data_IF_174537718674
#
_entry.id   IF_174537718674
#
_cell.length_a   1.000
_cell.length_b   1.000
_cell.length_c   1.000
_cell.angle_alpha   90.00
_cell.angle_beta   90.00
_cell.angle_gamma   90.00
#
_symmetry.space_group_name_H-M   'P 1'
#
loop_
_entity.id
_entity.type
_entity.pdbx_description
1 polymer ?
#
# COMPACT_ATOMS: atom_id res chain seq x y z
N UNK A 1 -74.18 -38.77 -24.79
CA UNK A 1 -74.28 -39.31 -23.47
C UNK A 1 -73.31 -40.47 -23.24
N UNK A 2 -72.73 -40.04 -22.46
CA UNK A 2 -72.28 -40.03 -20.68
C UNK A 2 -71.61 -40.95 -20.17
N UNK A 3 -70.66 -40.78 -19.39
CA UNK A 3 -70.01 -41.35 -18.10
C UNK A 3 -68.40 -41.78 -18.23
N UNK A 4 -67.70 -41.21 -17.89
CA UNK A 4 -67.26 -41.10 -16.47
C UNK A 4 -66.88 -42.46 -16.05
N UNK A 5 -65.59 -43.05 -16.11
CA UNK A 5 -64.96 -44.22 -15.26
C UNK A 5 -63.91 -44.11 -15.03
N UNK A 6 -63.16 -43.55 -13.72
CA UNK A 6 -62.12 -43.42 -13.38
C UNK A 6 -61.60 -44.84 -12.91
N UNK A 7 -60.72 -45.84 -13.00
CA UNK A 7 -60.21 -46.44 -12.40
C UNK A 7 -58.62 -46.00 -12.09
N UNK A 8 -58.09 -46.50 -10.78
CA UNK A 8 -57.08 -45.84 -9.97
C UNK A 8 -55.89 -47.05 -9.63
N UNK A 9 -54.64 -47.07 -9.51
CA UNK A 9 -54.21 -47.78 -8.74
C UNK A 9 -54.17 -49.32 -9.75
N UNK A 10 -53.19 -49.79 -9.95
CA UNK A 10 -51.31 -50.12 -9.69
C UNK A 10 -50.49 -50.33 -10.21
N UNK A 11 -49.87 -49.46 -10.90
CA UNK A 11 -48.76 -49.16 -11.48
C UNK A 11 -47.30 -48.14 -10.98
N UNK A 12 -47.02 -48.11 -9.83
CA UNK A 12 -46.00 -47.44 -8.66
C UNK A 12 -45.02 -48.65 -9.83
N UNK A 13 -44.03 -48.48 -10.50
CA UNK A 13 -42.68 -48.13 -11.00
C UNK A 13 -42.28 -47.73 -12.06
N UNK A 14 -41.23 -47.05 -11.71
CA UNK A 14 -40.20 -46.21 -12.49
C UNK A 14 -40.48 -45.16 -13.73
N UNK A 15 -41.12 -43.97 -13.23
CA UNK A 15 -40.46 -42.40 -13.95
C UNK A 15 -40.64 -41.27 -13.11
N UNK A 16 -39.70 -42.32 -12.07
CA UNK A 16 -38.80 -41.06 -11.20
C UNK A 16 -38.27 -40.08 -12.21
N UNK A 17 -38.92 -39.15 -12.75
CA UNK A 17 -38.20 -37.91 -13.51
C UNK A 17 -36.90 -37.92 -12.67
N UNK A 18 -36.00 -38.00 -12.06
CA UNK A 18 -34.71 -37.44 -11.87
C UNK A 18 -34.42 -36.72 -13.46
N UNK A 19 -34.89 -35.33 -12.59
CA UNK A 19 -34.07 -34.09 -13.05
C UNK A 19 -32.74 -34.47 -12.48
N UNK A 20 -31.57 -35.00 -13.32
CA UNK A 20 -30.56 -34.81 -13.40
C UNK A 20 -30.04 -33.64 -13.67
N UNK A 21 -30.11 -32.89 -12.39
CA UNK A 21 -29.41 -31.43 -12.51
C UNK A 21 -28.12 -31.62 -13.33
N UNK A 22 -28.22 -30.89 -14.44
CA UNK A 22 -27.19 -31.23 -15.41
C UNK A 22 -25.56 -30.59 -14.58
N UNK A 23 -25.57 -30.61 -13.50
CA UNK A 23 -24.07 -30.41 -12.93
C UNK A 23 -23.25 -31.49 -13.39
N UNK A 24 -22.91 -31.85 -14.65
CA UNK A 24 -22.10 -32.49 -14.95
C UNK A 24 -20.94 -31.43 -15.72
N UNK A 25 -19.69 -31.34 -14.57
CA UNK A 25 -18.49 -30.67 -14.83
C UNK A 25 -18.21 -29.48 -13.44
N UNK A 26 -19.03 -29.58 -12.59
CA UNK A 26 -17.98 -29.35 -11.02
C UNK A 26 -16.87 -30.22 -10.80
N UNK A 27 -16.32 -30.87 -11.08
CA UNK A 27 -15.18 -31.23 -11.10
C UNK A 27 -14.06 -30.62 -11.30
N UNK A 28 -13.67 -29.47 -10.53
CA UNK A 28 -12.48 -28.78 -10.55
C UNK A 28 -11.15 -29.54 -10.93
N UNK A 29 -10.44 -29.37 -11.99
CA UNK A 29 -9.43 -29.75 -12.67
C UNK A 29 -8.64 -29.10 -11.23
N UNK A 30 -8.21 -30.08 -10.88
CA UNK A 30 -6.90 -29.80 -9.31
C UNK A 30 -5.83 -29.18 -9.78
N UNK A 31 -5.52 -28.06 -11.23
CA UNK A 31 -4.68 -27.85 -11.47
C UNK A 31 -3.48 -28.57 -11.42
N UNK A 32 -1.94 -28.42 -11.60
CA UNK A 32 -0.82 -28.49 -10.98
C UNK A 32 -1.05 -28.41 -9.40
N UNK A 33 -0.06 -29.45 -8.86
CA UNK A 33 -0.11 -29.31 -7.16
C UNK A 33 1.70 -29.11 -7.09
N UNK A 34 1.83 -28.29 -6.61
CA UNK A 34 3.35 -28.12 -6.09
C UNK A 34 3.33 -27.81 -4.36
N UNK A 35 4.14 -29.07 -3.88
CA UNK A 35 4.36 -28.20 -2.44
C UNK A 35 5.30 -27.20 -2.25
N UNK A 36 4.99 -26.74 -0.86
CA UNK A 36 5.36 -25.69 -0.62
C UNK A 36 5.96 -25.92 0.65
N UNK A 37 6.97 -25.56 1.51
CA UNK A 37 7.91 -25.90 3.14
C UNK A 37 9.30 -24.84 2.88
N UNK A 38 8.85 -24.10 3.80
CA UNK A 38 10.35 -23.15 3.76
C UNK A 38 10.05 -22.39 5.55
N UNK A 39 10.73 -21.88 5.80
CA UNK A 39 11.15 -21.26 7.35
C UNK A 39 11.60 -19.65 6.63
N UNK A 40 11.35 -18.68 6.95
CA UNK A 40 11.86 -17.54 6.86
C UNK A 40 11.41 -16.09 7.63
N UNK A 41 12.34 -15.59 7.46
CA UNK A 41 12.19 -13.93 8.18
C UNK A 41 11.54 -12.67 7.27
N UNK A 42 10.89 -12.43 7.54
CA UNK A 42 10.13 -10.96 7.16
C UNK A 42 10.43 -10.37 7.67
N UNK A 43 10.29 -8.97 6.78
CA UNK A 43 10.56 -7.75 7.50
C UNK A 43 8.76 -7.02 7.05
N UNK A 44 8.18 -6.47 7.45
CA UNK A 44 6.74 -5.69 7.13
C UNK A 44 7.18 -4.39 6.54
N UNK A 45 6.50 -3.90 5.29
CA UNK A 45 6.54 -2.44 4.71
C UNK A 45 5.04 -2.03 5.10
N UNK A 46 4.95 -0.65 4.50
CA UNK A 46 3.50 -0.14 4.62
C UNK A 46 2.59 -1.22 3.43
N UNK A 47 1.60 -1.64 4.43
CA UNK A 47 0.47 -1.95 3.29
C UNK A 47 0.16 -1.40 2.71
N UNK A 48 0.20 -2.20 0.97
CA UNK A 48 0.14 -1.49 -0.16
C UNK A 48 -1.70 -1.38 -0.31
N UNK A 49 -2.62 -1.71 0.49
CA UNK A 49 -3.78 -1.88 0.21
C UNK A 49 -4.65 -0.18 0.43
N UNK A 50 -5.70 -0.13 -0.43
CA UNK A 50 -6.30 1.23 -0.53
C UNK A 50 -6.82 1.18 0.62
N UNK A 51 -6.70 2.46 2.17
CA UNK A 51 -7.65 2.48 3.09
C UNK A 51 -6.54 2.08 4.20
N UNK A 52 -5.47 1.09 3.98
CA UNK A 52 -4.52 0.66 5.22
C UNK A 52 -3.16 1.40 4.68
N UNK A 53 -2.95 2.55 4.60
CA UNK A 53 -1.96 3.46 4.13
C UNK A 53 -0.85 3.60 5.51
N UNK A 54 -1.70 3.69 6.55
CA UNK A 54 -1.12 3.93 8.08
C UNK A 54 -0.63 2.20 8.68
N UNK A 55 -0.74 1.57 7.95
CA UNK A 55 -0.33 0.01 8.24
C UNK A 55 0.61 -0.47 8.20
N UNK A 56 1.29 -1.83 8.28
CA UNK A 56 1.99 -2.58 8.31
C UNK A 56 1.70 -4.02 7.64
N UNK A 57 2.04 -4.79 6.75
CA UNK A 57 1.82 -6.09 6.31
C UNK A 57 3.34 -6.71 5.46
N UNK A 58 2.96 -7.81 6.22
CA UNK A 58 4.22 -8.71 6.07
C UNK A 58 4.00 -9.90 4.82
N UNK A 59 4.12 -9.66 3.61
CA UNK A 59 3.70 -10.84 2.33
C UNK A 59 4.05 -12.18 2.37
N UNK A 60 3.61 -13.18 2.74
CA UNK A 60 4.72 -14.20 3.06
C UNK A 60 4.59 -15.09 2.02
N UNK A 61 2.98 -15.21 1.00
CA UNK A 61 2.69 -15.88 -0.10
C UNK A 61 1.64 -14.62 -1.02
N UNK A 62 2.20 -14.45 -1.76
CA UNK A 62 1.61 -13.24 -2.76
C UNK A 62 0.03 -13.97 -3.71
N UNK A 63 -0.79 -12.82 -4.26
CA UNK A 63 -1.49 -13.26 -4.89
C UNK A 63 -0.89 -13.83 -6.39
N UNK A 64 -1.77 -14.37 -7.29
CA UNK A 64 -1.11 -14.78 -8.61
C UNK A 64 -2.27 -15.40 -9.39
N UNK A 65 -2.89 -15.18 -10.50
CA UNK A 65 -4.26 -15.35 -10.85
C UNK A 65 -4.38 -16.92 -10.76
N UNK A 66 -5.58 -17.20 -10.22
CA UNK A 66 -6.09 -18.72 -10.40
C UNK A 66 -5.35 -19.68 -9.35
N UNK A 67 -4.46 -18.75 -8.46
CA UNK A 67 -3.47 -20.07 -7.14
C UNK A 67 -4.39 -19.61 -6.08
N UNK A 68 -4.13 -21.14 -5.42
CA UNK A 68 -5.10 -20.95 -3.81
C UNK A 68 -3.64 -21.95 -3.48
N UNK A 69 -3.62 -21.24 -2.23
CA UNK A 69 -2.30 -21.79 -1.44
C UNK A 69 -3.27 -23.05 -0.24
N UNK A 70 -3.04 -23.88 0.03
CA UNK A 70 -3.41 -24.59 1.16
C UNK A 70 -2.30 -25.29 1.84
N UNK A 71 -2.97 -25.03 3.44
CA UNK A 71 -1.81 -25.58 4.60
C UNK A 71 -1.78 -24.73 5.75
N UNK A 72 -0.94 -25.10 6.42
CA UNK A 72 -0.25 -24.39 7.63
C UNK A 72 0.81 -23.25 7.41
N UNK A 73 0.72 -22.38 8.35
CA UNK A 73 1.51 -21.25 9.07
C UNK A 73 2.05 -21.27 10.58
N UNK A 74 3.37 -21.31 10.50
CA UNK A 74 3.97 -21.03 12.56
C UNK A 74 4.45 -20.10 12.43
N UNK A 75 4.38 -19.28 12.97
CA UNK A 75 5.00 -17.92 12.99
C UNK A 75 5.46 -17.57 14.33
N UNK A 76 6.35 -16.91 14.24
CA UNK A 76 7.27 -15.40 15.60
C UNK A 76 7.22 -14.15 15.30
N UNK A 77 6.91 -13.44 15.65
CA UNK A 77 6.90 -11.94 15.62
C UNK A 77 7.29 -11.00 16.83
N UNK A 78 8.07 -9.79 16.23
CA UNK A 78 8.38 -9.02 17.27
C UNK A 78 7.36 -8.25 17.90
N UNK A 79 6.43 -7.84 17.09
CA UNK A 79 4.81 -7.39 17.71
C UNK A 79 3.91 -8.34 17.44
N UNK A 80 2.55 -8.23 18.68
CA UNK A 80 1.45 -9.05 18.33
C UNK A 80 0.95 -8.64 16.43
N UNK A 81 0.76 -9.51 16.15
CA UNK A 81 -0.10 -9.57 14.35
C UNK A 81 -1.24 -10.21 14.06
N UNK A 82 -1.98 -9.52 13.12
CA UNK A 82 -3.24 -10.28 12.44
C UNK A 82 -2.80 -11.07 11.30
N UNK A 83 -3.30 -12.33 11.30
CA UNK A 83 -3.23 -13.48 9.70
C UNK A 83 -4.06 -12.26 9.00
N UNK A 84 -3.57 -12.02 7.45
CA UNK A 84 -4.33 -12.35 6.35
C UNK A 84 -4.30 -13.24 6.07
N UNK A 85 -5.99 -13.48 5.40
CA UNK A 85 -5.60 -14.46 3.89
C UNK A 85 -6.66 -13.62 2.92
N UNK A 86 -5.93 -13.65 1.63
CA UNK A 86 -6.85 -12.88 0.83
C UNK A 86 -7.65 -14.36 -0.13
N UNK A 87 -8.59 -13.89 -0.58
CA UNK A 87 -9.52 -15.02 -1.74
C UNK A 87 -9.45 -13.73 -2.62
N UNK A 88 -9.08 -14.53 -4.18
CA UNK A 88 -10.03 -14.46 -5.42
C UNK A 88 -11.14 -14.33 -5.53
N UNK A 89 -11.62 -13.24 -5.89
CA UNK A 89 -13.36 -13.19 -6.42
C UNK A 89 -13.29 -12.08 -7.59
N UNK A 90 -14.22 -12.36 -8.03
CA UNK A 90 -15.10 -11.37 -9.24
C UNK A 90 -15.46 -10.74 -8.43
N UNK A 91 -15.12 -9.12 -8.94
CA UNK A 91 -15.68 -7.74 -7.95
C UNK A 91 -17.14 -7.29 -8.02
N UNK A 92 -17.69 -8.46 -8.94
CA UNK A 92 -19.13 -8.25 -8.82
C UNK A 92 -19.30 -9.03 -7.25
N UNK A 93 -18.68 -10.03 -7.12
CA UNK A 93 -18.95 -10.94 -5.90
C UNK A 93 -18.79 -10.41 -4.54
N UNK A 94 -18.03 -8.86 -4.84
CA UNK A 94 -18.19 -8.08 -3.12
C UNK A 94 -19.41 -7.42 -3.16
N UNK A 95 -20.23 -8.20 -1.87
CA UNK A 95 -21.32 -8.14 -1.53
C UNK A 95 -21.33 -7.61 0.26
N UNK A 96 -20.10 -6.93 0.16
CA UNK A 96 -20.47 -6.17 1.31
C UNK A 96 -19.38 -6.75 2.61
N UNK A 97 -18.49 -8.05 2.07
CA UNK A 97 -17.77 -8.75 3.09
C UNK A 97 -16.42 -8.03 2.94
N UNK A 98 -15.37 -7.86 3.55
CA UNK A 98 -13.99 -6.69 3.53
C UNK A 98 -13.17 -7.52 2.67
N UNK A 99 -13.10 -6.74 1.83
CA UNK A 99 -12.38 -6.54 0.63
C UNK A 99 -10.84 -5.87 0.66
N UNK A 100 -9.80 -6.18 0.07
CA UNK A 100 -8.91 -6.09 -0.20
C UNK A 100 -8.21 -5.30 -1.64
N UNK A 101 -7.63 -4.13 -1.95
CA UNK A 101 -7.20 -3.82 -3.40
C UNK A 101 -6.24 -2.63 -3.65
N UNK A 102 -5.37 -3.11 -4.03
CA UNK A 102 -4.01 -1.91 -4.38
C UNK A 102 -4.46 -0.66 -5.65
N UNK A 103 -5.22 -1.51 -6.84
CA UNK A 103 -5.34 -0.43 -8.22
C UNK A 103 -6.84 0.24 -8.12
N UNK A 104 -8.05 -0.52 -7.29
CA UNK A 104 -8.97 -0.18 -7.14
C UNK A 104 -9.78 -1.10 -8.27
N UNK A 105 -9.12 -1.94 -9.31
CA UNK A 105 -9.42 -2.95 -10.45
C UNK A 105 -9.55 -4.62 -9.74
N UNK A 106 -8.23 -4.40 -9.24
CA UNK A 106 -8.41 -5.92 -8.72
C UNK A 106 -8.78 -5.77 -7.31
N UNK A 107 -10.07 -6.78 -6.97
CA UNK A 107 -10.29 -6.62 -5.77
C UNK A 107 -10.30 -8.49 -4.70
N UNK A 108 -9.61 -8.60 -3.63
CA UNK A 108 -9.52 -9.99 -3.04
C UNK A 108 -10.79 -9.62 -1.87
N UNK A 109 -11.08 -10.76 -1.70
CA UNK A 109 -11.90 -11.17 -0.36
C UNK A 109 -11.00 -10.58 0.93
N UNK A 110 -11.43 -10.54 1.57
CA UNK A 110 -9.97 -10.02 3.02
C UNK A 110 -10.59 -11.11 4.03
N UNK A 111 -9.78 -11.67 4.63
CA UNK A 111 -9.81 -12.70 5.84
C UNK A 111 -8.77 -11.70 7.00
N UNK A 112 -9.05 -11.03 8.02
CA UNK A 112 -8.61 -10.56 8.87
C UNK A 112 -8.87 -11.35 10.04
N UNK A 113 -7.74 -12.27 11.13
CA UNK A 113 -7.67 -12.98 11.98
C UNK A 113 -6.68 -12.55 13.29
N UNK A 114 -7.44 -11.57 13.78
CA UNK A 114 -6.55 -10.75 15.43
C UNK A 114 -6.65 -11.93 16.40
N UNK A 115 -5.34 -12.54 16.20
CA UNK A 115 -5.14 -13.34 17.80
C UNK A 115 -4.52 -12.35 18.96
N UNK A 116 -4.22 -11.04 18.70
CA UNK A 116 -3.38 -10.31 19.69
C UNK A 116 -2.08 -11.11 20.26
N UNK A 117 -1.79 -11.86 19.35
CA UNK A 117 -0.51 -12.72 19.80
C UNK A 117 0.75 -12.54 19.04
N UNK A 118 1.91 -12.92 19.90
CA UNK A 118 3.26 -12.53 19.29
C UNK A 118 3.29 -13.50 18.55
N UNK A 119 3.28 -14.84 18.67
CA UNK A 119 3.58 -16.26 18.07
C UNK A 119 1.94 -16.76 17.68
N UNK A 120 1.98 -18.10 17.05
CA UNK A 120 1.00 -19.11 16.45
C UNK A 120 1.19 -20.19 15.33
N UNK A 121 0.22 -20.90 15.10
CA UNK A 121 0.05 -21.83 14.25
C UNK A 121 -1.45 -21.70 13.80
N UNK A 122 -1.91 -21.61 12.54
CA UNK A 122 -2.72 -21.37 12.17
C UNK A 122 -3.11 -22.33 10.40
N UNK A 123 -4.13 -22.89 10.24
CA UNK A 123 -4.52 -23.36 9.04
C UNK A 123 -4.94 -22.22 8.06
N UNK A 124 -4.87 -22.46 6.76
CA UNK A 124 -5.08 -21.56 5.81
C UNK A 124 -5.71 -22.12 4.22
N UNK A 125 -6.71 -21.38 3.43
CA UNK A 125 -7.04 -21.74 2.14
C UNK A 125 -7.20 -20.34 1.82
N UNK A 126 -6.86 -19.57 0.62
CA UNK A 126 -6.74 -18.58 -0.03
C UNK A 126 -5.78 -18.30 -1.06
N UNK A 127 -5.64 -17.25 -1.53
CA UNK A 127 -4.86 -17.07 -2.73
C UNK A 127 -3.80 -15.76 -2.29
N UNK A 128 -3.50 -15.49 -1.43
CA UNK A 128 -2.57 -15.07 -0.59
C UNK A 128 -2.42 -15.23 1.21
N UNK A 129 -1.42 -15.27 1.71
CA UNK A 129 -1.05 -15.45 3.17
C UNK A 129 -0.04 -13.72 3.46
N UNK A 130 -0.51 -13.62 4.81
CA UNK A 130 0.38 -12.64 5.03
C UNK A 130 -0.26 -12.23 7.10
N UNK A 131 1.21 -11.42 7.25
CA UNK A 131 0.70 -11.05 8.48
C UNK A 131 0.89 -9.32 8.80
N UNK A 132 0.15 -9.24 9.41
CA UNK A 132 -0.70 -7.62 9.09
C UNK A 132 -0.62 -6.68 10.77
N UNK A 133 0.00 -5.46 10.81
CA UNK A 133 -0.40 -4.76 11.92
C UNK A 133 -0.72 -3.21 11.44
N UNK A 134 -2.06 -3.14 12.37
CA UNK A 134 -2.87 -1.78 12.32
C UNK A 134 -1.75 -0.70 12.85
N UNK A 135 -0.88 -0.61 13.24
CA UNK A 135 0.22 0.20 13.86
C UNK A 135 1.32 0.21 12.37
N UNK A 136 2.07 1.60 12.32
CA UNK A 136 2.76 2.31 11.51
C UNK A 136 4.06 1.81 11.63
N UNK A 137 4.59 1.54 12.77
CA UNK A 137 6.02 0.43 12.78
C UNK A 137 6.21 -0.57 11.95
N UNK A 138 7.37 -0.68 11.55
CA UNK A 138 7.79 -2.11 10.95
C UNK A 138 7.85 -3.20 12.21
N UNK A 139 7.30 -4.44 11.65
CA UNK A 139 8.00 -5.84 12.77
C UNK A 139 8.41 -6.53 11.77
N UNK A 140 8.72 -7.45 12.55
CA UNK A 140 9.95 -8.78 11.95
C UNK A 140 9.18 -9.98 12.40
N UNK A 141 8.70 -10.39 11.56
CA UNK A 141 8.32 -12.20 11.65
C UNK A 141 9.04 -13.61 11.47
N UNK A 142 9.57 -14.38 11.62
CA UNK A 142 9.87 -15.75 11.28
C UNK A 142 9.07 -16.49 11.54
N UNK A 143 8.67 -17.44 9.79
CA UNK A 143 7.49 -17.34 9.67
C UNK A 143 7.91 -19.20 8.56
N UNK A 144 7.23 -20.29 9.01
CA UNK A 144 7.34 -21.28 8.83
C UNK A 144 6.35 -22.22 7.88
N UNK A 145 6.30 -21.99 6.73
CA UNK A 145 4.74 -22.89 5.97
C UNK A 145 4.95 -24.29 5.80
N UNK A 146 4.12 -24.61 5.88
CA UNK A 146 3.82 -26.34 5.08
C UNK A 146 2.94 -26.56 4.30
N UNK A 147 2.55 -26.71 3.30
CA UNK A 147 1.56 -26.79 2.50
C UNK A 147 1.30 -27.06 0.59
N UNK A 148 0.77 -26.93 0.00
CA UNK A 148 0.45 -26.79 -1.64
C UNK A 148 -0.04 -25.45 -2.03
N UNK A 149 0.50 -25.57 -3.43
CA UNK A 149 -0.25 -24.93 -4.34
C UNK A 149 -1.14 -25.84 -5.83
N UNK A 150 -2.13 -25.27 -5.58
CA UNK A 150 -3.18 -25.93 -6.83
C UNK A 150 -3.23 -24.52 -7.39
N UNK A 151 -3.22 -24.78 -9.05
CA UNK A 151 -3.84 -24.01 -10.07
C UNK A 151 -3.04 -23.41 -11.11
N UNK A 152 -3.15 -23.22 -12.21
CA UNK A 152 -2.25 -22.45 -13.05
C UNK A 152 -2.30 -20.72 -13.20
N UNK A 153 -0.86 -20.33 -13.53
CA UNK A 153 0.35 -21.36 -13.48
C UNK A 153 0.69 -21.74 -12.53
N UNK A 154 2.00 -22.90 -12.61
CA UNK A 154 2.81 -23.95 -11.64
C UNK A 154 3.70 -22.94 -11.71
N UNK A 155 4.36 -21.90 -12.16
CA UNK A 155 5.01 -20.85 -12.04
C UNK A 155 4.81 -20.14 -11.47
N UNK A 156 4.64 -20.54 -9.98
CA UNK A 156 4.79 -18.80 -9.46
C UNK A 156 5.47 -18.10 -9.46
N UNK A 157 5.51 -17.13 -10.47
CA UNK A 157 6.65 -16.22 -10.26
C UNK A 157 6.54 -15.93 -8.54
N UNK A 158 7.27 -16.74 -8.00
CA UNK A 158 8.39 -15.82 -7.11
C UNK A 158 8.32 -14.57 -7.78
N UNK A 159 8.03 -13.42 -7.23
CA UNK A 159 9.20 -13.04 -7.23
C UNK A 159 10.26 -13.09 -6.18
N UNK A 160 11.04 -14.10 -6.46
CA UNK A 160 12.80 -13.80 -7.17
C UNK A 160 12.34 -12.08 -8.24
N UNK A 161 12.30 -11.31 -6.89
CA UNK A 161 13.25 -10.13 -6.26
C UNK A 161 14.45 -10.54 -6.85
N UNK A 162 15.00 -11.56 -7.02
CA UNK A 162 16.27 -10.83 -8.00
C UNK A 162 15.68 -9.89 -8.42
N UNK A 163 16.10 -8.88 -7.41
CA UNK A 163 16.93 -6.89 -7.79
C UNK A 163 18.27 -8.07 -8.59
N UNK A 164 18.29 -8.16 -9.30
CA UNK A 164 19.47 -7.68 -9.53
C UNK A 164 20.34 -6.58 -7.81
N UNK A 165 20.45 -7.13 -7.47
CA UNK A 165 21.43 -7.21 -6.53
C UNK A 165 22.67 -7.33 -8.20
N UNK A 166 23.26 -6.13 -8.53
CA UNK A 166 24.28 -5.77 -8.86
C UNK A 166 24.61 -5.84 -7.53
N UNK A 167 25.37 -7.24 -7.42
CA UNK A 167 26.33 -7.12 -6.21
C UNK A 167 27.35 -5.15 -6.01
N UNK A 168 26.62 -5.10 -5.13
CA UNK A 168 27.01 -3.28 -5.09
C UNK A 168 28.28 -3.42 -5.44
N UNK A 169 29.08 -3.09 -6.29
CA UNK A 169 30.89 -3.14 -6.80
C UNK A 169 31.10 -2.34 -5.24
N UNK A 170 30.44 -1.77 -5.07
CA UNK A 170 30.92 -1.05 -3.50
C UNK A 170 30.07 -1.98 -2.32
N UNK A 171 30.89 -2.85 -1.82
CA UNK A 171 30.86 -4.01 -0.45
C UNK A 171 30.28 -2.48 0.39
N UNK A 172 29.37 -1.95 1.03
CA UNK A 172 29.05 -0.69 2.13
C UNK A 172 29.31 -1.72 3.52
N UNK A 173 30.65 -1.46 3.88
CA UNK A 173 30.77 -2.55 5.01
C UNK A 173 29.96 -2.00 6.07
N UNK A 174 29.24 -1.28 6.17
CA UNK A 174 28.59 -0.75 7.36
C UNK A 174 26.73 -1.18 6.50
N UNK A 175 25.86 -2.16 6.44
CA UNK A 175 24.55 -2.09 6.63
C UNK A 175 23.21 -1.31 7.02
N UNK A 176 24.20 -0.58 8.26
CA UNK A 176 23.13 0.88 8.48
C UNK A 176 24.54 1.66 8.80
N UNK A 177 24.00 2.33 7.95
CA UNK A 177 25.22 3.88 7.80
C UNK A 177 24.05 4.57 8.88
N UNK A 178 24.09 5.31 10.03
CA UNK A 178 23.21 6.02 10.55
C UNK A 178 23.25 7.59 9.32
N UNK A 179 22.23 8.23 8.66
CA UNK A 179 22.10 9.40 8.41
C UNK A 179 21.28 9.99 9.51
N UNK A 180 21.72 11.34 9.27
CA UNK A 180 21.22 12.85 10.10
C UNK A 180 20.59 13.64 9.32
N UNK A 181 19.38 13.36 8.96
CA UNK A 181 18.77 14.85 7.52
C UNK A 181 18.36 15.37 8.35
N UNK A 182 18.97 16.62 8.11
CA UNK A 182 18.93 18.14 8.68
C UNK A 182 16.91 18.23 8.72
N UNK A 183 15.79 19.15 9.64
CA UNK A 183 14.81 18.86 9.72
C UNK A 183 14.64 20.48 9.59
N UNK A 184 13.71 20.69 8.49
CA UNK A 184 13.15 22.31 8.61
C UNK A 184 11.83 22.91 9.22
N UNK A 185 11.37 24.11 9.24
CA UNK A 185 10.10 24.21 9.93
C UNK A 185 9.41 25.15 9.12
N UNK A 186 7.55 24.53 9.26
CA UNK A 186 7.15 25.66 7.88
C UNK A 186 5.53 25.72 8.77
N UNK A 187 4.99 26.30 8.06
CA UNK A 187 3.56 26.69 8.78
C UNK A 187 2.72 26.24 8.00
N UNK A 188 1.45 25.37 8.61
CA UNK A 188 0.27 24.95 8.04
C UNK A 188 -0.54 25.45 8.97
N UNK A 189 -1.71 26.69 8.10
CA UNK A 189 -3.09 27.22 9.07
C UNK A 189 -2.38 27.69 10.32
N UNK A 190 -1.46 28.40 10.03
CA UNK A 190 -0.79 28.68 11.48
C UNK A 190 0.06 28.36 12.69
N UNK A 191 -0.15 26.85 12.64
CA UNK A 191 0.45 25.95 13.01
C UNK A 191 1.79 25.26 12.26
N UNK A 192 3.06 25.56 13.47
CA UNK A 192 3.92 24.84 12.95
C UNK A 192 4.08 23.50 12.36
N UNK A 193 4.85 23.45 11.21
CA UNK A 193 5.00 21.75 10.94
C UNK A 193 6.53 21.57 10.70
N UNK A 194 7.19 20.13 10.40
CA UNK A 194 8.12 20.25 10.45
C UNK A 194 8.32 18.31 9.06
N UNK A 195 9.33 19.51 8.33
CA UNK A 195 9.60 18.91 7.27
C UNK A 195 11.05 18.16 6.88
N UNK A 196 11.30 17.38 6.16
CA UNK A 196 12.54 17.25 5.15
C UNK A 196 12.60 17.37 3.85
N UNK A 197 13.56 17.49 3.30
CA UNK A 197 13.85 17.44 1.79
C UNK A 197 15.02 16.38 1.78
N UNK A 198 14.27 15.33 0.77
CA UNK A 198 14.64 14.13 0.44
C UNK A 198 15.45 14.64 -1.51
N UNK A 199 14.63 14.54 -2.23
CA UNK A 199 14.98 14.63 -3.68
C UNK A 199 14.12 16.07 -4.17
N UNK A 200 14.66 16.00 -5.43
CA UNK A 200 13.69 17.39 -5.86
C UNK A 200 14.28 16.78 -7.71
N UNK A 201 13.20 17.43 -8.27
CA UNK A 201 13.33 17.50 -10.10
C UNK A 201 14.40 18.10 -10.78
N UNK A 202 14.65 19.26 -10.05
CA UNK A 202 15.31 20.32 -11.03
C UNK A 202 16.91 19.94 -10.45
N UNK A 203 17.84 20.10 -11.03
CA UNK A 203 19.34 19.70 -10.79
C UNK A 203 19.70 21.37 -10.16
N UNK A 204 19.65 22.59 -10.44
CA UNK A 204 19.95 23.52 -10.34
C UNK A 204 19.62 23.84 -8.66
N UNK A 205 18.39 23.35 -8.55
CA UNK A 205 17.79 23.77 -7.59
C UNK A 205 18.22 22.79 -6.17
N UNK A 206 17.86 21.80 -6.98
CA UNK A 206 18.08 20.39 -5.57
C UNK A 206 20.10 20.90 -5.23
N UNK A 207 20.77 21.06 -6.23
CA UNK A 207 22.16 20.97 -6.19
C UNK A 207 22.00 23.25 -4.97
N UNK A 208 21.25 23.73 -5.05
CA UNK A 208 21.61 25.01 -4.61
C UNK A 208 20.76 24.28 -2.79
N UNK A 209 19.85 23.90 -2.88
CA UNK A 209 19.59 22.99 -1.41
C UNK A 209 20.09 22.31 -0.59
N UNK A 210 21.12 21.64 -1.39
CA UNK A 210 22.26 20.33 -1.09
C UNK A 210 23.37 21.33 -0.29
N UNK A 211 23.80 22.01 -1.02
CA UNK A 211 24.76 23.47 -0.36
C UNK A 211 24.38 23.94 0.87
N UNK A 212 22.72 24.26 0.98
CA UNK A 212 22.58 25.21 2.12
C UNK A 212 22.23 24.27 3.45
N UNK A 213 21.42 23.15 2.51
CA UNK A 213 21.21 22.66 4.10
C UNK A 213 22.39 21.81 4.69
N UNK A 214 23.67 21.60 3.85
CA UNK A 214 24.50 20.19 4.22
C UNK A 214 24.11 18.94 4.65
N UNK A 215 23.21 18.68 3.49
CA UNK A 215 22.98 17.61 3.32
C UNK A 215 22.11 16.93 1.87
N UNK A 216 22.63 15.91 0.85
CA UNK A 216 22.39 15.76 -0.32
C UNK A 216 20.66 15.76 -0.43
N UNK A 217 20.68 16.40 -1.66
CA UNK A 217 19.06 16.07 -1.85
C UNK A 217 19.00 15.67 -3.29
N UNK A 218 18.53 14.19 -3.29
CA UNK A 218 19.12 13.46 -4.52
C UNK A 218 18.18 13.82 -5.84
N UNK A 219 18.71 13.84 -7.19
CA UNK A 219 18.09 14.46 -8.15
C UNK A 219 17.18 13.35 -8.84
N UNK A 220 16.12 13.78 -8.85
CA UNK A 220 14.59 12.84 -9.11
C UNK A 220 14.09 13.64 -10.57
N UNK A 221 14.88 13.49 -11.50
CA UNK A 221 13.95 13.91 -13.07
C UNK A 221 12.26 13.76 -13.22
N UNK A 222 12.48 12.46 -12.65
CA UNK A 222 11.44 11.47 -13.16
C UNK A 222 9.97 12.74 -12.04
N UNK A 223 10.48 12.95 -11.38
CA UNK A 223 9.12 14.18 -10.40
C UNK A 223 9.28 15.20 -10.98
N UNK A 224 9.44 15.93 -12.22
CA UNK A 224 9.40 16.98 -13.08
C UNK A 224 7.88 16.40 -13.75
N UNK A 225 7.64 14.90 -14.26
CA UNK A 225 6.69 14.14 -15.25
C UNK A 225 5.16 14.04 -14.28
N UNK A 226 5.42 14.66 -12.80
CA UNK A 226 3.83 13.99 -12.01
C UNK A 226 3.02 14.85 -12.18
N UNK A 227 1.46 14.57 -12.05
CA UNK A 227 0.19 15.37 -12.41
C UNK A 227 0.28 16.67 -11.51
N UNK A 228 0.12 17.55 -11.68
CA UNK A 228 -0.01 18.83 -10.65
C UNK A 228 -1.10 18.32 -9.50
N UNK A 229 -2.38 17.87 -9.87
CA UNK A 229 -3.35 17.56 -8.80
C UNK A 229 -2.65 16.28 -7.99
N UNK A 230 -1.63 16.06 -7.93
CA UNK A 230 -0.95 14.60 -7.10
C UNK A 230 0.16 15.40 -6.16
N UNK A 231 0.41 16.80 -6.53
CA UNK A 231 1.25 17.85 -6.08
C UNK A 231 0.13 18.58 -5.19
N UNK A 232 0.61 18.55 -3.10
CA UNK A 232 0.30 19.98 -2.42
C UNK A 232 1.21 20.79 -3.03
N UNK A 233 0.93 21.86 -2.78
CA UNK A 233 1.59 23.27 -3.31
C UNK A 233 2.83 23.66 -1.40
N UNK A 234 4.05 23.73 -1.95
CA UNK A 234 4.63 24.67 -0.45
C UNK A 234 4.99 26.09 -1.20
N UNK A 235 5.13 27.02 -0.19
CA UNK A 235 5.23 28.57 -0.48
C UNK A 235 6.65 28.90 -0.40
N UNK A 236 7.75 29.20 -0.89
CA UNK A 236 8.91 29.54 -0.63
C UNK A 236 9.44 30.57 -0.81
N UNK A 237 9.85 31.88 0.06
CA UNK A 237 9.49 33.18 -0.02
C UNK A 237 11.25 33.51 -0.37
N UNK A 238 11.67 34.42 -1.36
CA UNK A 238 12.43 34.82 -1.83
C UNK A 238 13.18 36.26 -1.63
N UNK A 239 11.95 36.82 -0.64
CA UNK A 239 12.50 38.37 -0.35
C UNK A 239 10.92 38.48 0.90
N UNK A 240 10.88 39.64 1.61
CA UNK A 240 9.94 40.24 2.08
C UNK A 240 10.46 40.05 4.20
N UNK A 241 9.64 39.48 4.83
CA UNK A 241 9.90 39.12 6.29
C UNK A 241 10.88 38.62 6.42
N UNK A 242 12.11 38.98 6.95
CA UNK A 242 13.25 38.16 7.34
C UNK A 242 12.98 36.80 8.41
N UNK A 243 13.35 35.88 8.29
CA UNK A 243 13.07 34.73 9.05
C UNK A 243 14.57 33.36 9.34
N UNK A 244 13.89 31.98 9.06
CA UNK A 244 14.42 30.79 9.16
C UNK A 244 14.19 29.87 7.97
N UNK A 245 13.34 30.24 6.68
CA UNK A 245 13.00 29.63 5.63
C UNK A 245 14.13 29.78 4.22
N UNK A 246 14.29 29.09 3.91
CA UNK A 246 14.76 28.32 2.69
C UNK A 246 15.84 29.58 2.33
N UNK A 247 15.14 30.76 1.94
CA UNK A 247 16.49 31.62 1.08
C UNK A 247 16.48 32.52 2.32
N UNK A 248 16.24 32.87 3.62
CA UNK A 248 16.13 33.31 5.05
C UNK A 248 15.05 34.26 5.04
N UNK A 249 14.10 34.22 4.91
CA UNK A 249 13.22 34.77 4.72
C UNK A 249 11.76 34.34 5.94
N UNK A 250 10.53 34.14 5.87
CA UNK A 250 9.64 34.15 6.41
C UNK A 250 9.81 32.12 6.22
N UNK A 251 9.25 31.31 7.09
CA UNK A 251 9.11 29.83 7.32
C UNK A 251 8.16 29.46 5.84
N UNK A 252 8.45 28.14 4.97
CA UNK A 252 7.87 27.63 4.28
C UNK A 252 6.26 27.76 4.57
N UNK A 253 4.99 27.93 3.50
CA UNK A 253 4.14 27.94 4.11
C UNK A 253 3.19 26.66 3.19
N UNK A 254 2.71 25.57 4.06
CA UNK A 254 2.04 24.34 3.03
C UNK A 254 0.47 24.49 3.08
N UNK A 255 0.29 23.35 1.96
CA UNK A 255 -0.86 23.81 1.40
C UNK A 255 -1.92 22.22 1.82
N UNK A 256 -1.13 21.41 2.26
CA UNK A 256 -1.78 20.74 3.55
C UNK A 256 -0.70 19.64 4.15
N UNK A 257 -0.57 18.99 5.31
CA UNK A 257 0.04 18.27 6.14
C UNK A 257 -0.59 16.78 5.84
N UNK A 258 -0.03 15.37 6.63
CA UNK A 258 -0.52 14.36 7.04
C UNK A 258 -1.59 14.32 7.49
N UNK A 259 -1.96 15.30 8.20
CA UNK A 259 -3.53 15.23 9.16
C UNK A 259 -4.80 15.55 8.19
N UNK A 260 -4.75 16.14 6.92
CA UNK A 260 -5.46 15.80 5.85
C UNK A 260 -5.51 14.63 4.69
N UNK A 261 -5.80 13.58 5.21
CA UNK A 261 -5.51 12.35 4.43
C UNK A 261 -5.92 12.79 2.76
N UNK A 262 -6.86 12.95 2.81
CA UNK A 262 -7.43 13.12 1.11
C UNK A 262 -7.34 14.13 0.46
N UNK A 263 -6.10 15.10 1.03
CA UNK A 263 -5.49 15.92 0.20
C UNK A 263 -4.18 16.63 0.34
N UNK A 264 -3.48 15.45 1.25
CA UNK A 264 -1.81 15.42 1.54
C UNK A 264 -1.44 14.75 0.44
N UNK A 265 -0.09 15.40 0.44
CA UNK A 265 0.72 14.60 -0.56
C UNK A 265 2.41 15.01 -0.13
N UNK A 266 3.12 13.87 -0.26
CA UNK A 266 4.48 13.78 0.38
C UNK A 266 5.36 14.72 -0.90
N UNK A 267 4.95 14.84 -2.45
CA UNK A 267 5.39 15.23 -3.24
C UNK A 267 4.69 16.41 -3.54
N UNK A 268 5.49 17.90 -3.71
CA UNK A 268 5.18 18.91 -3.66
C UNK A 268 5.81 19.63 -4.72
N UNK A 269 5.21 20.47 -5.68
CA UNK A 269 5.27 21.69 -6.08
C UNK A 269 5.81 23.08 -5.38
N UNK A 270 7.00 23.34 -5.41
CA UNK A 270 7.38 24.49 -4.93
C UNK A 270 7.08 25.72 -5.76
N UNK A 271 6.28 26.70 -4.71
CA UNK A 271 6.13 27.99 -5.56
C UNK A 271 6.94 29.21 -4.85
N UNK A 272 7.88 29.90 -5.67
CA UNK A 272 8.06 30.82 -5.05
C UNK A 272 7.66 32.02 -5.34
N UNK A 273 7.66 32.75 -3.79
CA UNK A 273 6.87 33.85 -3.87
C UNK A 273 8.02 35.30 -3.68
N UNK A 274 7.37 36.12 -3.94
CA UNK A 274 8.24 37.40 -3.97
C UNK A 274 7.13 38.79 -4.33
N UNK A 275 7.47 39.05 -2.76
CA UNK A 275 7.33 40.65 -2.68
C UNK A 275 7.51 41.80 -3.99
N UNK A 276 6.66 42.73 -4.08
CA UNK A 276 6.42 43.69 -5.14
C UNK A 276 7.19 45.02 -4.51
N UNK A 277 8.10 45.60 -5.13
CA UNK A 277 8.41 46.79 -4.20
C UNK A 277 7.46 47.71 -3.99
N UNK A 278 7.33 47.83 -2.86
CA UNK A 278 6.09 49.25 -1.80
C UNK A 278 5.18 48.53 -1.47
N UNK A 279 4.66 47.01 -1.48
CA UNK A 279 4.12 46.68 -0.72
C UNK A 279 4.45 46.44 0.30
N UNK A 280 3.31 46.15 1.45
CA UNK A 280 3.64 45.96 3.00
C UNK A 280 3.81 44.46 3.02
N UNK A 281 4.99 43.95 3.47
CA UNK A 281 5.42 42.36 4.31
C UNK A 281 4.68 42.21 4.81
N UNK A 282 4.20 41.39 5.03
CA UNK A 282 3.65 40.63 6.54
C UNK A 282 4.13 39.05 6.32
N UNK A 283 3.85 38.12 7.29
CA UNK A 283 4.16 36.77 7.70
C UNK A 283 2.59 36.18 6.85
N UNK A 284 2.81 35.42 6.43
CA UNK A 284 1.36 34.22 5.80
C UNK A 284 1.64 33.02 6.84
N UNK A 285 0.24 33.08 7.33
CA UNK A 285 0.23 31.70 8.13
C UNK A 285 -0.48 30.61 7.20
N UNK A 286 -1.39 30.77 5.86
CA UNK A 286 -1.91 29.52 5.68
C UNK A 286 -1.45 29.63 3.76
N UNK A 287 -1.65 28.86 3.00
CA UNK A 287 -1.58 28.70 1.56
C UNK A 287 -2.54 29.55 1.00
N UNK A 288 -4.05 29.55 1.58
CA UNK A 288 -4.98 30.38 1.15
C UNK A 288 -4.86 31.68 0.94
N UNK A 289 -4.33 32.13 2.37
CA UNK A 289 -3.69 33.75 2.25
C UNK A 289 -2.54 34.07 1.20
N UNK A 290 -2.00 33.40 0.96
CA UNK A 290 -0.74 33.08 0.30
C UNK A 290 -1.59 33.69 -1.26
N UNK A 291 -2.43 32.70 -1.67
CA UNK A 291 -2.91 32.55 -3.42
C UNK A 291 -4.21 33.52 -3.03
N UNK A 292 -4.73 34.18 -2.41
CA UNK A 292 -5.56 35.31 -1.89
C UNK A 292 -4.85 36.73 -1.97
N UNK A 293 -3.20 36.34 -1.79
CA UNK A 293 -2.32 37.59 -1.92
C UNK A 293 -2.00 38.07 -3.31
N UNK A 294 -2.07 37.01 -4.59
CA UNK A 294 -1.54 36.83 -5.39
C UNK A 294 -2.50 37.86 -6.34
N UNK A 295 -1.48 38.67 -7.11
CA UNK A 295 -1.86 39.76 -7.84
C UNK A 295 -1.41 39.56 -9.30
#
# INVERSE_FOLDING_TARGET
>A
MRKLLAILIIGIFATSIITISSLSDQFADAGSRKKIHFTQTFTSSQDPGQGHENHQLSLILSPNEGTIYDGSMTFTSSEPVQIVVLHEINSNDAKGQPTWTIDGDTVYGLSLIDLQEKSGSFEFTGAALGLHSPNSEPFTSTVSVDGWIRGQPTEIIMQKIELEKEEPTSLLSRANVPATIPMHKGIYAGEQVLYIITDGSDEEYAKELSEKQEWNVELATVLADVPEDTLQKIFVFKNGVKGDGLYGFQDEVFSSTPQQESQYSALSSVIEVTWKTGQKEIVFESATDVIAAEE
#
